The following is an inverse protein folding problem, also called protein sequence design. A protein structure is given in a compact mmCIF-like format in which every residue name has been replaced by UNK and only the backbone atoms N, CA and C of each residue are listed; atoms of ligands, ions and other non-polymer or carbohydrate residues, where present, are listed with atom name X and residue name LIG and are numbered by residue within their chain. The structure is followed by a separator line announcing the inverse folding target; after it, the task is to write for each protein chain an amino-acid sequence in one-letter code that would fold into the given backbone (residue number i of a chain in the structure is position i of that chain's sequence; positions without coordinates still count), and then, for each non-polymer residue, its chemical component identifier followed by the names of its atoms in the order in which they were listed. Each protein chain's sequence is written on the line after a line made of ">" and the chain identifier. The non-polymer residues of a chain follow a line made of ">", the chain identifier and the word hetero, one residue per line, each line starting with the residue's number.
data_IF_689824770250
#
_entry.id   IF_689824770250
#
_cell.length_a   1.000
_cell.length_b   1.000
_cell.length_c   1.000
_cell.angle_alpha   90.00
_cell.angle_beta   90.00
_cell.angle_gamma   90.00
#
_symmetry.space_group_name_H-M   'P 1'
#
loop_
_entity.id
_entity.type
_entity.pdbx_description
1 polymer ?
#
# COMPACT_ATOMS: atom_id res chain seq x y z
N UNK A 1 -15.88 -31.03 39.99
CA UNK A 1 -14.86 -31.29 40.66
C UNK A 1 -13.87 -29.74 41.29
N UNK A 2 -14.32 -29.98 41.92
CA UNK A 2 -13.61 -28.48 42.63
C UNK A 2 -12.63 -28.50 43.68
N UNK A 3 -11.23 -28.57 42.55
CA UNK A 3 -9.62 -28.73 43.05
C UNK A 3 -9.32 -27.05 43.88
N UNK A 4 -8.88 -27.45 45.16
CA UNK A 4 -8.38 -26.17 45.84
C UNK A 4 -7.19 -25.60 45.53
N UNK A 5 -7.06 -24.64 45.22
CA UNK A 5 -5.87 -24.04 44.70
C UNK A 5 -4.92 -23.75 45.88
N UNK A 6 -3.62 -24.37 45.76
CA UNK A 6 -2.71 -24.39 46.46
C UNK A 6 -1.92 -23.34 46.76
N UNK A 7 -1.40 -22.47 48.30
CA UNK A 7 -0.39 -21.29 48.58
C UNK A 7 0.38 -21.15 47.25
N UNK A 8 1.04 -22.26 47.31
CA UNK A 8 2.39 -22.23 45.81
C UNK A 8 1.68 -21.35 44.73
N UNK A 9 0.57 -21.90 44.11
CA UNK A 9 -0.34 -21.88 43.02
C UNK A 9 -0.58 -20.20 43.09
N UNK A 10 -1.22 -19.75 44.20
CA UNK A 10 -1.36 -18.30 44.72
C UNK A 10 -0.46 -17.66 44.03
N UNK A 11 1.01 -17.42 45.12
CA UNK A 11 2.26 -17.33 44.77
C UNK A 11 2.49 -16.94 43.19
N UNK A 12 2.65 -18.35 42.52
CA UNK A 12 3.49 -18.51 41.37
C UNK A 12 2.74 -17.52 40.76
N UNK A 13 1.02 -17.12 40.71
CA UNK A 13 -0.11 -16.59 39.67
C UNK A 13 0.58 -15.33 40.22
N UNK A 14 0.73 -14.65 41.09
CA UNK A 14 0.99 -13.44 41.44
C UNK A 14 2.03 -12.77 40.96
N UNK A 15 3.28 -13.95 41.18
CA UNK A 15 4.54 -13.55 40.23
C UNK A 15 4.85 -13.51 38.91
N UNK A 16 3.44 -13.84 38.64
CA UNK A 16 3.53 -14.23 36.66
C UNK A 16 2.39 -12.49 36.67
N UNK A 17 1.88 -12.84 37.37
CA UNK A 17 1.16 -11.52 37.02
C UNK A 17 1.98 -10.14 37.27
N UNK A 18 2.39 -10.16 38.23
CA UNK A 18 3.68 -8.91 38.44
C UNK A 18 4.34 -8.83 36.91
N UNK A 19 4.82 -9.69 36.07
CA UNK A 19 5.90 -9.55 35.07
C UNK A 19 4.67 -8.54 34.07
N UNK A 20 6.13 -7.49 33.04
CA UNK A 20 5.33 -7.12 32.61
C UNK A 20 4.90 -8.00 31.28
N UNK A 21 3.88 -8.23 31.18
CA UNK A 21 3.18 -9.06 29.82
C UNK A 21 3.65 -8.46 28.72
N UNK A 22 4.95 -8.74 27.73
CA UNK A 22 5.69 -8.52 26.81
C UNK A 22 3.63 -8.38 25.87
N UNK A 23 3.79 -6.71 25.50
CA UNK A 23 2.87 -6.43 24.39
C UNK A 23 3.01 -7.87 23.36
N UNK A 24 2.18 -8.65 23.10
CA UNK A 24 2.17 -9.74 22.64
C UNK A 24 2.40 -9.04 21.38
N UNK A 25 3.86 -9.42 20.63
CA UNK A 25 3.74 -9.14 19.14
C UNK A 25 2.95 -9.94 18.07
N UNK A 26 1.95 -9.37 18.18
CA UNK A 26 0.79 -9.37 17.44
C UNK A 26 1.19 -9.81 16.08
N UNK A 27 1.50 -10.78 15.44
CA UNK A 27 2.16 -10.89 14.38
C UNK A 27 1.44 -10.29 13.02
N UNK A 28 1.99 -8.83 12.98
CA UNK A 28 1.38 -7.82 11.51
C UNK A 28 1.52 -8.54 10.21
N UNK A 29 1.37 -9.89 10.40
CA UNK A 29 1.81 -9.88 8.90
C UNK A 29 1.07 -10.97 8.04
N UNK A 30 -0.60 -11.20 8.70
CA UNK A 30 -1.40 -11.77 8.03
C UNK A 30 -2.87 -11.00 7.69
N UNK A 31 -2.95 -10.86 9.29
CA UNK A 31 -4.74 -10.46 9.61
C UNK A 31 -5.10 -9.41 8.77
N UNK A 32 -3.86 -8.05 8.68
CA UNK A 32 -4.28 -7.17 8.29
C UNK A 32 -4.62 -6.76 6.65
N UNK A 33 -5.68 -6.56 6.06
CA UNK A 33 -5.68 -7.14 4.34
C UNK A 33 -5.53 -5.54 4.39
N UNK A 34 -4.82 -4.72 4.45
CA UNK A 34 -4.86 -3.42 4.35
C UNK A 34 -3.26 -3.34 3.65
N UNK A 35 -3.09 -2.20 2.83
CA UNK A 35 -1.47 -2.31 2.08
C UNK A 35 -0.71 -1.05 2.95
N UNK A 36 -1.27 -0.53 4.00
CA UNK A 36 -0.79 0.60 5.21
C UNK A 36 -0.55 1.68 4.36
N UNK A 37 -1.25 1.96 3.08
CA UNK A 37 -1.30 3.20 3.21
C UNK A 37 -2.79 4.09 2.63
N UNK A 38 -3.06 5.47 2.44
CA UNK A 38 -4.17 5.84 2.15
C UNK A 38 -4.91 5.53 0.74
N UNK A 39 -6.07 5.06 1.08
CA UNK A 39 -6.42 5.34 -0.56
C UNK A 39 -6.23 6.11 -1.83
N UNK A 40 -6.42 7.65 -1.23
CA UNK A 40 -5.68 8.47 -2.23
C UNK A 40 -4.49 7.95 -3.01
N UNK A 41 -3.05 7.65 -2.23
CA UNK A 41 -1.52 7.48 -2.72
C UNK A 41 -1.90 6.29 -3.91
N UNK A 42 -3.16 5.27 -3.62
CA UNK A 42 -3.09 3.68 -4.35
C UNK A 42 -4.07 4.40 -5.53
N UNK A 43 -4.74 5.39 -5.50
CA UNK A 43 -5.71 6.06 -6.54
C UNK A 43 -4.34 6.92 -7.34
N UNK A 44 -4.01 7.68 -6.76
CA UNK A 44 -3.12 8.47 -7.38
C UNK A 44 -2.01 7.74 -8.21
N UNK A 45 -1.49 7.10 -7.43
CA UNK A 45 -0.59 5.93 -7.99
C UNK A 45 -0.83 5.18 -9.41
N UNK A 46 -2.26 4.88 -9.60
CA UNK A 46 -3.30 4.00 -10.39
C UNK A 46 -3.45 5.21 -11.76
N UNK A 47 -3.94 6.11 -11.69
CA UNK A 47 -3.74 7.30 -11.93
C UNK A 47 -2.71 8.07 -12.94
N UNK A 48 -1.74 7.95 -12.67
CA UNK A 48 -0.46 8.87 -13.00
C UNK A 48 0.08 7.55 -14.03
N UNK A 49 -0.60 6.18 -13.93
CA UNK A 49 -0.10 4.88 -14.77
C UNK A 49 -1.25 4.90 -15.79
N UNK A 50 -2.54 5.14 -15.42
CA UNK A 50 -3.06 5.07 -16.54
C UNK A 50 -2.45 6.62 -17.48
N UNK A 51 -2.46 7.45 -17.10
CA UNK A 51 -2.24 8.86 -17.81
C UNK A 51 -0.87 8.98 -18.53
N UNK A 52 0.03 7.86 -18.27
CA UNK A 52 0.97 7.90 -19.22
C UNK A 52 0.42 6.67 -20.24
N UNK A 53 -0.30 5.67 -20.00
CA UNK A 53 -0.65 4.68 -21.13
C UNK A 53 -1.27 5.57 -22.33
N UNK A 54 -2.11 6.70 -21.48
CA UNK A 54 -2.85 7.47 -22.52
C UNK A 54 -2.06 8.25 -23.39
N UNK A 55 -1.10 8.83 -22.56
CA UNK A 55 -0.14 9.84 -23.44
C UNK A 55 0.95 8.91 -24.17
N UNK A 56 1.04 7.67 -24.17
CA UNK A 56 1.70 7.23 -25.02
C UNK A 56 0.92 6.57 -26.13
N UNK A 57 -0.05 6.40 -25.85
CA UNK A 57 -1.24 5.98 -26.67
C UNK A 57 -1.47 6.85 -27.66
N UNK A 58 -1.58 8.31 -27.60
CA UNK A 58 -1.94 9.48 -28.03
C UNK A 58 -0.77 10.08 -29.35
N UNK A 59 0.56 9.44 -28.34
CA UNK A 59 1.68 10.23 -29.16
C UNK A 59 2.26 9.34 -30.23
N UNK A 60 1.58 7.84 -30.28
CA UNK A 60 2.74 6.70 -31.16
C UNK A 60 1.51 6.29 -31.56
N UNK A 61 0.18 6.63 -31.44
CA UNK A 61 -1.10 5.63 -32.36
C UNK A 61 -0.26 5.04 -33.66
N UNK A 62 -0.31 3.54 -33.70
CA UNK A 62 -0.42 2.73 -34.42
C UNK A 62 -1.27 1.28 -34.38
N UNK A 63 -1.75 0.83 -35.68
CA UNK A 63 -2.65 -0.18 -35.39
C UNK A 63 -1.83 -1.25 -34.55
N UNK A 64 -0.94 -1.54 -34.93
CA UNK A 64 0.09 -2.71 -34.20
C UNK A 64 0.16 -2.75 -32.66
N UNK A 65 -0.04 -1.29 -32.82
CA UNK A 65 0.37 -0.57 -30.96
C UNK A 65 -1.53 -1.30 -30.39
N UNK A 66 -2.12 -1.33 -30.55
CA UNK A 66 -3.83 -1.70 -30.12
C UNK A 66 -3.63 -2.62 -29.24
N UNK A 67 -3.25 -3.95 -29.40
CA UNK A 67 -3.05 -5.10 -28.96
C UNK A 67 -2.38 -4.88 -27.35
N UNK A 68 -0.81 -4.43 -27.40
CA UNK A 68 -0.07 -4.10 -26.50
C UNK A 68 -1.05 -2.90 -25.61
N UNK A 69 -1.50 -2.32 -25.71
CA UNK A 69 -2.40 -1.36 -24.99
C UNK A 69 -3.18 -1.66 -24.38
N UNK A 70 -3.73 -2.64 -24.49
CA UNK A 70 -5.10 -3.34 -24.23
C UNK A 70 -4.79 -4.16 -23.50
N UNK A 71 -3.23 -4.90 -23.39
CA UNK A 71 -3.15 -5.98 -22.30
C UNK A 71 -2.61 -5.19 -21.10
N UNK A 72 -2.12 -3.38 -21.21
CA UNK A 72 -1.07 -2.72 -20.30
C UNK A 72 -2.08 -2.48 -19.56
N UNK A 73 -3.19 -1.81 -20.02
CA UNK A 73 -4.52 -1.34 -19.53
C UNK A 73 -5.45 -2.28 -18.52
N UNK A 74 -5.23 -3.70 -19.09
CA UNK A 74 -5.96 -4.81 -18.32
C UNK A 74 -5.23 -4.99 -17.06
N UNK A 75 -3.66 -5.19 -17.31
CA UNK A 75 -2.91 -5.47 -16.36
C UNK A 75 -2.50 -4.36 -15.00
N UNK A 76 -2.48 -3.51 -15.74
CA UNK A 76 -2.34 -2.12 -14.76
C UNK A 76 -3.57 -1.95 -13.79
N UNK A 77 -5.00 -2.45 -14.46
CA UNK A 77 -6.03 -2.49 -13.84
C UNK A 77 -6.12 -3.42 -12.82
N UNK A 78 -5.75 -4.62 -13.32
CA UNK A 78 -5.80 -6.02 -12.37
C UNK A 78 -5.00 -5.81 -10.88
N UNK A 79 -3.71 -4.89 -11.66
CA UNK A 79 -3.02 -4.71 -10.37
C UNK A 79 -3.53 -4.34 -9.32
N UNK A 80 -4.56 -3.45 -9.24
CA UNK A 80 -4.87 -2.78 -8.33
C UNK A 80 -6.15 -3.13 -7.99
N UNK A 81 -7.06 -3.77 -8.40
CA UNK A 81 -8.55 -4.01 -8.34
C UNK A 81 -8.42 -5.67 -7.48
N UNK A 82 -7.04 -6.62 -7.97
CA UNK A 82 -7.42 -7.72 -7.35
C UNK A 82 -6.60 -7.50 -5.76
N UNK A 83 -6.01 -6.45 -5.47
CA UNK A 83 -5.51 -6.13 -4.00
C UNK A 83 -6.47 -5.58 -3.56
N UNK A 84 -7.20 -4.75 -3.86
CA UNK A 84 -8.67 -3.75 -3.33
C UNK A 84 -9.65 -4.92 -3.11
N UNK A 85 -9.95 -6.28 -3.68
CA UNK A 85 -10.81 -6.97 -3.63
C UNK A 85 -10.62 -7.86 -2.69
N UNK A 86 -9.45 -8.29 -2.53
CA UNK A 86 -8.72 -8.97 -1.31
C UNK A 86 -8.41 -8.28 -0.35
N UNK A 87 -8.44 -7.07 -0.20
CA UNK A 87 -8.28 -6.09 0.86
C UNK A 87 -9.73 -6.16 1.90
N UNK A 88 -10.96 -6.45 0.81
CA UNK A 88 -12.56 -6.49 1.30
C UNK A 88 -12.94 -7.61 1.56
N UNK A 89 -12.13 -8.30 1.51
CA UNK A 89 -12.37 -9.73 2.38
C UNK A 89 -12.07 -10.22 3.38
N UNK A 90 -11.44 -8.95 4.04
CA UNK A 90 -11.15 -9.15 5.25
C UNK A 90 -11.84 -9.53 6.46
N UNK A 91 -10.94 -10.14 7.86
CA UNK A 91 -11.55 -10.46 9.12
C UNK A 91 -12.85 -9.54 9.67
N UNK A 92 -14.00 -9.83 9.87
CA UNK A 92 -14.08 -8.46 10.76
C UNK A 92 -13.59 -8.05 12.09
N UNK A 93 -13.53 -7.07 11.75
CA UNK A 93 -13.34 -5.47 12.81
C UNK A 93 -11.02 -5.56 12.44
N UNK A 94 -10.70 -6.16 10.88
CA UNK A 94 -9.86 -5.44 10.39
C UNK A 94 -9.02 -4.24 10.24
N UNK A 95 -8.20 -3.50 11.11
CA UNK A 95 -8.37 -2.21 11.08
C UNK A 95 -8.25 -1.69 9.54
N UNK A 96 -8.57 -0.77 9.28
CA UNK A 96 -9.00 0.43 7.56
C UNK A 96 -7.36 0.78 7.42
N UNK A 97 -7.53 1.11 6.00
CA UNK A 97 -6.58 1.90 5.66
C UNK A 97 -6.90 3.20 6.35
N UNK A 98 -5.12 3.54 6.56
CA UNK A 98 -4.59 4.87 7.49
C UNK A 98 -5.62 6.28 6.46
N UNK A 99 -6.40 7.03 6.98
CA UNK A 99 -6.76 8.32 6.31
C UNK A 99 -5.32 8.99 5.98
N UNK A 100 -5.38 9.70 5.02
CA UNK A 100 -4.68 11.01 4.66
C UNK A 100 -4.04 11.60 6.05
N UNK A 101 -5.05 12.40 6.65
CA UNK A 101 -4.69 13.29 7.50
C UNK A 101 -4.04 12.33 8.90
N UNK A 102 -3.82 11.33 9.16
CA UNK A 102 -3.64 10.36 10.43
C UNK A 102 -2.23 9.86 9.54
N UNK A 103 -2.11 9.62 8.12
CA UNK A 103 -0.96 8.86 7.30
C UNK A 103 0.21 10.16 7.36
N UNK A 104 -0.19 11.41 7.20
CA UNK A 104 0.68 12.72 6.92
C UNK A 104 1.38 13.17 8.64
N UNK A 105 0.52 13.08 9.50
CA UNK A 105 1.12 13.04 10.83
C UNK A 105 1.97 12.28 11.57
N UNK A 106 1.03 10.84 11.09
CA UNK A 106 1.99 9.47 11.77
C UNK A 106 3.07 8.84 11.02
N UNK A 107 3.07 9.43 9.63
CA UNK A 107 4.15 8.72 8.70
C UNK A 107 4.11 6.92 8.98
N UNK A 108 5.37 6.52 8.41
CA UNK A 108 5.16 4.80 8.57
C UNK A 108 6.63 4.57 9.04
N UNK A 109 6.53 3.47 9.64
CA UNK A 109 7.49 2.92 10.37
C UNK A 109 7.98 1.83 8.98
N UNK A 110 9.44 1.71 8.60
CA UNK A 110 9.91 1.32 7.52
C UNK A 110 10.77 0.41 8.39
N UNK A 111 11.81 -0.40 8.15
CA UNK A 111 12.88 -1.21 8.29
C UNK A 111 14.02 -0.27 9.07
N UNK A 112 14.12 0.83 8.35
CA UNK A 112 15.13 1.51 8.69
C UNK A 112 14.76 2.67 9.45
N UNK A 113 13.73 2.74 10.38
CA UNK A 113 13.11 3.99 10.76
C UNK A 113 12.01 4.54 10.39
N UNK A 114 11.57 5.23 11.30
CA UNK A 114 10.46 6.15 11.00
C UNK A 114 9.99 6.84 9.58
N UNK A 115 9.79 6.86 8.57
CA UNK A 115 9.43 7.81 7.45
C UNK A 115 8.24 9.04 7.84
N UNK A 116 8.69 10.10 7.61
CA UNK A 116 7.34 11.01 7.74
C UNK A 116 6.76 11.13 6.59
N UNK A 117 5.31 11.30 6.77
CA UNK A 117 4.25 11.15 6.20
C UNK A 117 4.32 11.92 4.66
N UNK A 118 5.06 13.29 4.75
CA UNK A 118 5.24 13.45 3.56
C UNK A 118 6.22 13.10 2.63
N UNK A 119 7.32 12.31 3.35
CA UNK A 119 8.55 11.74 2.38
C UNK A 119 8.51 10.75 2.14
N UNK A 120 7.31 9.66 2.75
CA UNK A 120 6.40 8.06 2.39
C UNK A 120 5.79 8.84 0.83
N UNK A 121 4.74 10.00 1.13
CA UNK A 121 4.04 10.07 -0.19
C UNK A 121 5.52 10.91 -1.64
N UNK A 122 6.30 11.00 -1.25
CA UNK A 122 7.26 11.77 -2.55
C UNK A 122 8.14 10.11 -2.67
N UNK A 123 8.55 9.31 -2.19
CA UNK A 123 9.33 7.90 -1.99
C UNK A 123 7.73 7.05 -3.06
N UNK A 124 6.87 7.19 -2.60
CA UNK A 124 5.88 6.73 -3.12
C UNK A 124 5.27 7.26 -4.46
N UNK A 125 4.93 8.60 -5.03
CA UNK A 125 4.83 8.38 -6.34
C UNK A 125 5.76 9.48 -7.21
N UNK A 126 6.89 9.27 -6.62
CA UNK A 126 8.01 9.78 -7.30
C UNK A 126 8.28 9.10 -8.45
N UNK A 127 8.17 8.01 -8.45
CA UNK A 127 8.63 6.88 -9.50
C UNK A 127 7.52 6.89 -10.64
N UNK A 128 6.46 6.74 -10.48
CA UNK A 128 5.66 6.96 -11.64
C UNK A 128 5.24 8.65 -11.91
N UNK A 129 4.96 9.68 -11.32
CA UNK A 129 5.41 11.36 -12.00
C UNK A 129 6.21 11.28 -12.61
N UNK A 130 7.76 10.75 -12.54
CA UNK A 130 8.86 10.74 -13.20
C UNK A 130 8.38 9.89 -14.78
N UNK A 131 7.89 8.53 -14.41
CA UNK A 131 7.77 7.89 -15.70
C UNK A 131 6.83 8.72 -16.56
N UNK A 132 5.10 9.10 -15.78
CA UNK A 132 4.39 10.39 -16.81
C UNK A 132 5.27 10.84 -17.36
N UNK A 133 6.18 12.39 -16.69
CA UNK A 133 6.94 13.26 -17.37
C UNK A 133 8.02 12.94 -18.32
N UNK A 134 9.02 11.51 -18.27
CA UNK A 134 9.32 10.80 -19.11
C UNK A 134 8.39 10.68 -20.31
N UNK A 135 7.38 10.35 -20.27
CA UNK A 135 6.62 9.87 -21.48
C UNK A 135 5.82 10.87 -22.07
N UNK A 136 5.70 12.04 -21.33
CA UNK A 136 5.42 13.32 -22.02
C UNK A 136 6.65 14.23 -22.98
N UNK A 137 7.74 13.73 -22.31
CA UNK A 137 9.09 14.59 -23.16
C UNK A 137 9.30 13.49 -24.29
N UNK A 138 9.22 12.45 -24.40
CA UNK A 138 9.13 11.75 -25.51
C UNK A 138 8.34 11.84 -26.49
N UNK A 139 6.65 12.38 -26.37
CA UNK A 139 5.59 12.20 -27.28
C UNK A 139 6.20 13.73 -27.84
N UNK A 140 6.51 14.65 -26.98
CA UNK A 140 6.95 16.17 -27.11
C UNK A 140 8.09 15.75 -28.29
N UNK A 141 9.19 15.02 -28.04
CA UNK A 141 10.34 15.16 -28.64
C UNK A 141 10.24 14.70 -30.41
N UNK A 142 9.16 13.69 -30.27
CA UNK A 142 8.60 12.53 -31.41
C UNK A 142 7.73 13.64 -32.10
N UNK A 143 7.19 14.65 -31.47
CA UNK A 143 5.72 15.41 -32.15
C UNK A 143 6.65 17.09 -33.24
N UNK A 144 8.00 17.38 -32.51
CA UNK A 144 9.04 18.19 -32.94
C UNK A 144 10.31 17.66 -33.86
N UNK A 145 10.49 16.55 -33.80
CA UNK A 145 11.44 15.40 -34.27
C UNK A 145 10.98 14.70 -35.78
N UNK A 146 10.00 13.90 -35.46
CA UNK A 146 9.59 13.13 -36.36
C UNK A 146 8.24 13.82 -37.34
#
# INVERSE_FOLDING_TARGET
>A
MTRLITKAELEQSAALARLSTPVANIRQDIEQRNFGLPVALHVTYFGLFLAYLAVMFVGFTSPEMILPMVIFVLFTAAFYFVPMLWAQMGPAGAAPAPRMDEFARDGIMTLTGRCSGRDAVVQTLILPALVLGWGVAIVTLAAFLL
#
